data_IF_637233934878
#
_entry.id   IF_637233934878
#
_cell.length_a   1.000
_cell.length_b   1.000
_cell.length_c   1.000
_cell.angle_alpha   90.00
_cell.angle_beta   90.00
_cell.angle_gamma   90.00
#
_symmetry.space_group_name_H-M   'P 1'
#
loop_
_entity.id
_entity.type
_entity.pdbx_description
1 polymer ?
#
# COMPACT_ATOMS: atom_id res chain seq x y z
N UNK A 1 -30.40 6.10 -39.77
CA UNK A 1 -29.60 6.17 -38.78
C UNK A 1 -27.95 5.71 -39.45
N UNK A 2 -27.21 6.32 -39.72
CA UNK A 2 -25.31 5.96 -39.92
C UNK A 2 -24.90 5.58 -38.54
N UNK A 3 -24.23 4.48 -38.34
CA UNK A 3 -23.32 3.68 -37.44
C UNK A 3 -21.96 4.31 -38.08
N UNK A 4 -21.41 5.37 -37.42
CA UNK A 4 -20.13 5.85 -37.86
C UNK A 4 -19.25 4.70 -36.94
N UNK A 5 -18.48 3.87 -37.59
CA UNK A 5 -17.66 3.00 -36.78
C UNK A 5 -16.60 3.95 -36.69
N UNK A 6 -15.89 4.36 -35.63
CA UNK A 6 -14.62 5.29 -35.98
C UNK A 6 -13.80 4.10 -35.70
N UNK A 7 -12.79 3.61 -36.52
CA UNK A 7 -12.26 2.55 -36.43
C UNK A 7 -10.99 3.59 -35.44
N UNK A 8 -11.25 3.13 -34.17
CA UNK A 8 -9.51 3.99 -33.44
C UNK A 8 -8.56 2.88 -34.15
N UNK A 9 -7.51 3.43 -34.68
CA UNK A 9 -6.28 3.00 -34.75
C UNK A 9 -5.74 2.54 -33.49
N UNK A 10 -4.92 1.16 -33.21
CA UNK A 10 -4.84 0.70 -32.08
C UNK A 10 -3.75 1.41 -31.20
N UNK A 11 -2.78 2.46 -31.87
CA UNK A 11 -2.22 3.87 -31.02
C UNK A 11 -2.76 4.21 -30.40
N UNK A 12 -3.71 4.96 -30.18
CA UNK A 12 -4.17 6.19 -29.36
C UNK A 12 -4.81 5.44 -27.73
N UNK A 13 -5.14 3.84 -28.04
CA UNK A 13 -4.98 3.28 -26.52
C UNK A 13 -4.25 3.17 -26.29
N UNK A 14 -3.07 2.22 -27.03
CA UNK A 14 -1.69 1.96 -26.49
C UNK A 14 -1.36 3.04 -25.98
N UNK A 15 -1.02 4.04 -26.58
CA UNK A 15 -0.68 5.38 -26.02
C UNK A 15 -1.23 5.80 -24.49
N UNK A 16 -2.67 5.87 -24.85
CA UNK A 16 -2.89 6.16 -23.49
C UNK A 16 -3.22 5.40 -22.65
N UNK A 17 -2.62 3.74 -22.42
CA UNK A 17 -2.53 3.06 -21.23
C UNK A 17 -0.78 2.97 -20.94
N UNK A 18 -0.17 3.25 -21.96
CA UNK A 18 1.56 3.87 -21.38
C UNK A 18 1.70 4.48 -21.11
N UNK A 19 0.72 5.56 -20.75
CA UNK A 19 0.67 6.72 -20.06
C UNK A 19 0.18 6.45 -18.53
N UNK A 20 -0.63 5.85 -18.40
CA UNK A 20 -0.65 5.23 -17.15
C UNK A 20 -0.18 4.04 -16.30
N UNK A 21 0.40 3.24 -17.24
CA UNK A 21 1.06 2.44 -16.95
C UNK A 21 3.06 3.30 -17.21
N UNK A 22 3.92 3.63 -16.00
CA UNK A 22 5.43 4.07 -16.17
C UNK A 22 5.81 3.20 -17.23
N UNK A 23 6.46 3.88 -17.80
CA UNK A 23 7.69 3.23 -18.86
C UNK A 23 8.38 2.13 -18.70
N UNK A 24 8.83 3.29 -17.28
CA UNK A 24 10.14 2.83 -16.69
C UNK A 24 9.64 1.13 -15.95
N UNK A 25 8.79 0.96 -15.92
CA UNK A 25 8.44 -1.04 -15.90
C UNK A 25 8.42 -1.39 -17.00
N UNK A 26 8.93 -1.60 -18.05
CA UNK A 26 8.74 -2.58 -19.00
C UNK A 26 7.85 -3.31 -19.46
N UNK A 27 6.30 -2.71 -19.03
CA UNK A 27 5.22 -3.48 -18.68
C UNK A 27 4.49 -3.40 -20.06
N UNK A 28 4.07 -4.49 -20.99
CA UNK A 28 3.10 -4.30 -22.25
C UNK A 28 1.93 -4.75 -21.83
N UNK A 29 0.74 -4.27 -22.38
CA UNK A 29 -0.33 -4.33 -22.55
C UNK A 29 -0.49 -5.49 -24.13
N UNK A 30 -0.86 -6.85 -23.16
CA UNK A 30 -1.46 -7.88 -24.21
C UNK A 30 -3.09 -7.96 -24.45
N UNK A 31 -3.66 -7.57 -23.02
CA UNK A 31 -5.05 -7.57 -23.57
C UNK A 31 -5.93 -6.85 -22.72
N UNK A 32 -7.45 -6.33 -22.90
CA UNK A 32 -8.12 -5.65 -22.28
C UNK A 32 -9.56 -5.96 -22.25
N UNK A 33 -9.58 -6.30 -20.97
CA UNK A 33 -11.73 -6.90 -20.83
C UNK A 33 -11.92 -6.21 -19.78
N UNK A 34 -13.25 -5.89 -20.36
CA UNK A 34 -14.36 -5.26 -19.61
C UNK A 34 -15.53 -5.96 -19.33
N UNK A 35 -15.69 -6.12 -18.10
CA UNK A 35 -16.88 -6.37 -17.24
C UNK A 35 -17.77 -5.69 -17.11
N UNK A 36 -18.44 -6.07 -16.22
CA UNK A 36 -20.11 -4.46 -16.50
C UNK A 36 -19.67 -3.87 -14.90
N UNK A 37 -18.67 -3.90 -14.44
CA UNK A 37 -18.29 -3.52 -13.12
C UNK A 37 -16.49 -3.27 -13.33
N UNK A 38 -15.64 -4.37 -13.79
CA UNK A 38 -14.25 -4.72 -13.73
C UNK A 38 -13.95 -4.13 -14.92
N UNK A 39 -12.37 -3.50 -15.04
CA UNK A 39 -11.44 -3.13 -15.87
C UNK A 39 -10.39 -4.07 -15.44
N UNK A 40 -10.07 -4.83 -16.54
CA UNK A 40 -8.82 -5.97 -16.14
C UNK A 40 -7.89 -5.75 -17.43
N UNK A 41 -6.49 -5.42 -17.23
CA UNK A 41 -5.55 -5.55 -18.46
C UNK A 41 -4.53 -6.58 -17.58
N UNK A 42 -4.08 -7.54 -18.87
CA UNK A 42 -3.26 -8.48 -19.12
C UNK A 42 -1.64 -7.54 -19.37
N UNK A 43 -0.89 -7.59 -18.56
CA UNK A 43 0.03 -7.01 -18.76
C UNK A 43 1.23 -7.80 -18.69
N UNK A 44 2.49 -7.65 -19.76
CA UNK A 44 3.54 -8.44 -19.45
C UNK A 44 4.87 -7.98 -19.37
N UNK A 45 5.89 -8.55 -18.91
CA UNK A 45 7.01 -7.70 -18.23
C UNK A 45 7.68 -8.11 -19.96
N UNK A 46 8.42 -7.31 -20.10
CA UNK A 46 9.37 -6.84 -21.27
C UNK A 46 10.63 -7.22 -21.30
N UNK A 47 10.95 -7.28 -19.92
CA UNK A 47 12.45 -6.63 -18.83
C UNK A 47 13.58 -8.55 -19.63
N UNK A 48 14.31 -8.49 -19.78
CA UNK A 48 15.47 -9.39 -20.08
C UNK A 48 16.19 -9.92 -19.22
N UNK A 49 16.29 -8.84 -18.11
CA UNK A 49 16.89 -9.28 -17.01
C UNK A 49 16.23 -8.76 -15.36
N UNK A 50 16.94 -8.79 -14.61
CA UNK A 50 16.26 -8.33 -13.35
C UNK A 50 17.61 -8.25 -12.14
N UNK A 51 17.44 -7.72 -11.24
CA UNK A 51 18.65 -7.86 -10.07
C UNK A 51 18.02 -8.15 -9.36
N UNK A 52 18.87 -9.04 -8.45
CA UNK A 52 19.08 -10.36 -7.28
C UNK A 52 18.37 -9.19 -6.02
N UNK A 53 17.43 -9.09 -5.51
CA UNK A 53 16.93 -8.44 -4.34
C UNK A 53 18.02 -8.21 -2.93
N UNK A 54 18.50 -9.64 -2.77
CA UNK A 54 19.14 -9.88 -2.14
C UNK A 54 20.49 -9.63 -2.43
N UNK A 55 21.41 -9.52 -3.05
CA UNK A 55 23.32 -9.21 -3.34
C UNK A 55 22.97 -8.71 -4.80
N UNK A 56 22.04 -8.01 -5.14
CA UNK A 56 22.41 -6.90 -6.29
C UNK A 56 22.82 -7.21 -7.77
N UNK A 57 23.68 -8.55 -7.78
CA UNK A 57 23.78 -9.05 -8.85
C UNK A 57 22.63 -8.93 -10.32
N UNK A 58 22.94 -8.76 -11.50
CA UNK A 58 21.77 -8.66 -12.66
C UNK A 58 22.02 -10.20 -13.09
N UNK A 59 20.96 -10.75 -13.56
CA UNK A 59 20.69 -12.14 -14.26
C UNK A 59 19.85 -11.97 -15.38
N UNK A 60 20.27 -12.79 -16.51
CA UNK A 60 19.26 -12.92 -17.37
C UNK A 60 18.20 -14.26 -17.76
N UNK A 61 19.29 -15.34 -16.80
CA UNK A 61 18.53 -16.84 -16.76
C UNK A 61 17.31 -16.53 -16.33
N UNK A 62 16.46 -16.71 -17.05
CA UNK A 62 14.53 -16.61 -16.74
C UNK A 62 14.64 -18.93 -16.03
N UNK A 63 13.81 -18.72 -14.95
CA UNK A 63 13.64 -19.73 -14.42
C UNK A 63 12.02 -20.22 -14.80
N UNK A 64 11.00 -18.81 -14.43
CA UNK A 64 9.70 -19.39 -14.92
C UNK A 64 9.02 -18.22 -15.16
N UNK A 65 7.90 -18.41 -15.84
CA UNK A 65 6.98 -17.02 -15.39
C UNK A 65 5.69 -17.24 -14.36
N UNK A 66 5.15 -16.22 -14.16
CA UNK A 66 4.05 -16.30 -13.42
C UNK A 66 3.12 -14.95 -13.41
N UNK A 67 1.91 -15.16 -12.93
CA UNK A 67 0.78 -13.70 -13.07
C UNK A 67 0.42 -13.31 -11.81
N UNK A 68 0.86 -12.34 -11.55
CA UNK A 68 0.09 -12.07 -10.01
C UNK A 68 -1.19 -11.09 -10.65
N UNK A 69 -1.98 -11.24 -9.52
CA UNK A 69 -3.10 -10.06 -9.93
C UNK A 69 -3.07 -9.12 -8.50
N UNK A 70 -2.95 -7.35 -9.78
CA UNK A 70 -3.15 -6.43 -8.70
C UNK A 70 -4.29 -5.49 -8.84
N UNK A 71 -4.71 -4.96 -8.08
CA UNK A 71 -5.87 -4.10 -7.85
C UNK A 71 -5.45 -2.80 -7.86
N UNK A 72 -5.85 -1.87 -8.60
CA UNK A 72 -5.33 -0.27 -9.22
C UNK A 72 -6.60 0.27 -8.85
N UNK A 73 -5.93 1.80 -8.79
CA UNK A 73 -7.18 2.93 -9.10
C UNK A 73 -7.85 3.17 -9.78
N UNK A 74 -9.43 3.09 -9.80
CA UNK A 74 -10.63 3.02 -10.81
C UNK A 74 -9.95 3.44 -12.01
N UNK A 75 -10.77 2.81 -12.81
CA UNK A 75 -11.23 3.92 -13.99
C UNK A 75 -12.23 4.34 -14.12
N UNK A 76 -13.09 5.59 -13.68
CA UNK A 76 -13.95 6.08 -13.46
C UNK A 76 -15.00 5.24 -12.50
N UNK A 77 -16.10 4.78 -12.85
CA UNK A 77 -16.92 3.69 -12.28
C UNK A 77 -16.19 2.01 -12.21
N UNK A 78 -15.47 1.86 -13.23
CA UNK A 78 -14.89 0.51 -13.07
C UNK A 78 -13.76 0.27 -12.07
N UNK A 79 -13.60 -0.84 -11.41
CA UNK A 79 -12.09 -1.38 -11.02
C UNK A 79 -11.35 -1.80 -11.70
N UNK A 80 -10.44 -1.51 -11.35
CA UNK A 80 -9.37 -1.84 -12.32
C UNK A 80 -8.93 -2.59 -11.46
N UNK A 81 -8.28 -4.05 -12.57
CA UNK A 81 -7.63 -5.07 -11.84
C UNK A 81 -6.74 -5.33 -13.19
N UNK A 82 -5.37 -5.22 -12.14
CA UNK A 82 -4.04 -5.57 -13.62
C UNK A 82 -3.43 -7.19 -12.99
N UNK A 83 -3.28 -7.78 -14.56
CA UNK A 83 -3.38 -9.09 -14.35
C UNK A 83 -1.59 -9.05 -15.15
N UNK A 84 -0.77 -8.93 -13.91
CA UNK A 84 1.08 -8.89 -14.63
C UNK A 84 1.39 -9.96 -14.46
N UNK A 85 1.91 -10.77 -15.93
CA UNK A 85 2.93 -11.56 -15.82
C UNK A 85 4.56 -11.23 -16.20
N UNK A 86 5.08 -11.83 -14.39
CA UNK A 86 6.79 -11.53 -14.27
C UNK A 86 7.42 -12.39 -14.72
N UNK A 87 8.93 -12.50 -14.81
CA UNK A 87 9.81 -13.47 -14.93
C UNK A 87 10.12 -13.38 -13.23
N UNK A 88 10.48 -14.62 -13.22
CA UNK A 88 11.46 -15.48 -11.79
C UNK A 88 13.34 -15.82 -12.29
N UNK A 89 13.93 -15.34 -11.87
CA UNK A 89 15.45 -15.51 -12.41
C UNK A 89 15.86 -16.36 -11.25
N UNK A 90 16.83 -16.68 -12.11
CA UNK A 90 18.22 -17.78 -11.15
C UNK A 90 19.05 -16.53 -10.78
N UNK A 91 19.49 -16.96 -9.58
CA UNK A 91 20.17 -15.85 -8.79
C UNK A 91 21.32 -16.19 -9.44
N UNK A 92 22.87 -15.46 -10.28
CA UNK A 92 23.77 -16.52 -10.58
C UNK A 92 25.24 -16.38 -9.52
N UNK A 93 24.99 -16.10 -8.41
CA UNK A 93 25.79 -15.48 -7.82
C UNK A 93 25.66 -17.02 -6.50
N UNK A 94 26.90 -17.65 -6.47
CA UNK A 94 27.10 -18.76 -6.01
C UNK A 94 27.28 -18.49 -3.98
N UNK A 95 27.34 -17.29 -3.76
CA UNK A 95 27.25 -16.92 -2.29
C UNK A 95 26.54 -16.86 -1.94
N UNK A 96 25.05 -16.09 -2.62
CA UNK A 96 23.58 -15.48 -2.49
C UNK A 96 22.96 -16.36 -1.98
N UNK A 97 22.22 -16.24 -1.14
CA UNK A 97 21.26 -17.56 0.13
C UNK A 97 20.46 -17.63 -1.04
N UNK A 98 19.84 -16.42 -1.97
CA UNK A 98 18.45 -16.83 -3.17
C UNK A 98 19.21 -17.43 -4.35
N UNK A 99 18.53 -18.36 -4.64
CA UNK A 99 18.37 -18.67 -6.16
C UNK A 99 17.68 -18.61 -6.75
N UNK A 100 16.75 -18.08 -6.64
CA UNK A 100 15.44 -17.80 -7.78
C UNK A 100 14.64 -16.73 -7.08
N UNK A 101 14.50 -15.69 -7.78
CA UNK A 101 13.76 -14.14 -7.70
C UNK A 101 12.84 -14.04 -8.40
N UNK A 102 12.02 -13.29 -7.90
CA UNK A 102 10.99 -12.84 -9.00
C UNK A 102 11.43 -11.12 -9.23
N UNK A 103 11.27 -10.60 -10.58
CA UNK A 103 11.68 -9.17 -11.03
C UNK A 103 10.86 -8.43 -10.21
N UNK A 104 11.84 -7.83 -9.36
CA UNK A 104 11.27 -6.73 -8.82
C UNK A 104 10.39 -5.40 -9.63
N UNK A 105 9.56 -5.04 -8.78
CA UNK A 105 8.58 -4.07 -9.39
C UNK A 105 7.94 -2.46 -8.52
N UNK A 106 9.38 -2.19 -7.90
CA UNK A 106 9.68 -1.36 -6.69
C UNK A 106 8.39 0.00 -6.78
N UNK A 107 8.75 0.75 -8.16
CA UNK A 107 7.77 1.66 -8.12
C UNK A 107 6.01 1.32 -8.43
N UNK A 108 5.96 0.24 -9.28
CA UNK A 108 4.80 -0.26 -9.33
C UNK A 108 4.21 -0.87 -7.92
N UNK A 109 4.52 -2.08 -7.36
CA UNK A 109 3.83 -2.64 -6.33
C UNK A 109 4.78 -3.45 -5.46
N UNK A 110 4.76 -3.24 -4.04
CA UNK A 110 5.91 -4.00 -3.49
C UNK A 110 5.94 -5.53 -3.66
N UNK A 111 7.17 -6.12 -3.09
CA UNK A 111 6.94 -7.44 -2.94
C UNK A 111 5.25 -8.31 -2.16
N UNK A 112 5.03 -9.21 -2.61
CA UNK A 112 3.58 -9.57 -2.17
C UNK A 112 2.83 -8.81 -2.18
N UNK A 113 2.10 -7.47 -2.16
CA UNK A 113 1.36 -6.70 -2.66
C UNK A 113 0.16 -7.34 -3.17
N UNK A 114 -1.13 -6.85 -3.09
CA UNK A 114 -2.14 -7.11 -3.86
C UNK A 114 -3.14 -5.53 -4.51
N UNK A 115 -2.17 -4.80 -4.03
CA UNK A 115 -2.64 -3.72 -4.82
C UNK A 115 -0.97 -2.73 -5.16
N UNK A 116 -1.23 -1.65 -6.10
CA UNK A 116 -0.33 -1.20 -6.94
C UNK A 116 0.16 -0.13 -5.50
N UNK A 117 1.08 0.89 -5.80
CA UNK A 117 1.83 1.64 -5.10
C UNK A 117 0.94 2.88 -4.91
N UNK A 118 -0.05 2.94 -6.13
CA UNK A 118 -0.51 4.52 -6.25
C UNK A 118 -2.03 4.16 -5.45
N UNK A 119 -2.67 2.76 -5.92
CA UNK A 119 -3.67 2.58 -5.06
C UNK A 119 -3.39 2.54 -3.60
N UNK A 120 -2.31 2.21 -3.24
CA UNK A 120 -2.18 2.17 -1.32
C UNK A 120 -1.67 3.21 -0.80
N UNK A 121 -1.37 4.14 -1.60
CA UNK A 121 -1.21 5.51 -1.24
C UNK A 121 -2.63 6.30 -1.33
N UNK A 122 -3.53 6.32 -2.48
CA UNK A 122 -4.78 6.59 -2.20
C UNK A 122 -6.04 6.06 -1.13
N UNK A 123 -5.83 5.03 -0.69
CA UNK A 123 -6.18 4.43 0.60
C UNK A 123 -5.81 5.06 2.08
N UNK A 124 -4.36 5.37 1.77
CA UNK A 124 -4.18 5.82 3.01
C UNK A 124 -4.19 6.99 3.23
N UNK A 125 -4.30 8.25 2.31
CA UNK A 125 -4.71 9.25 2.26
C UNK A 125 -6.15 9.23 2.95
N UNK A 126 -7.20 8.50 2.46
CA UNK A 126 -8.61 8.55 2.80
C UNK A 126 -8.64 7.77 3.66
N UNK A 127 -8.00 6.95 4.30
CA UNK A 127 -7.78 6.01 5.55
C UNK A 127 -7.26 7.20 6.62
N UNK A 128 -6.43 8.32 6.60
CA UNK A 128 -6.03 9.22 7.61
C UNK A 128 -6.44 10.65 7.65
N UNK A 129 -7.71 10.74 6.89
CA UNK A 129 -8.59 11.70 6.79
C UNK A 129 -10.04 11.23 7.18
N UNK A 130 -10.19 10.05 7.18
CA UNK A 130 -11.97 9.72 7.26
C UNK A 130 -11.81 8.49 8.26
N UNK A 131 -10.73 7.75 8.77
CA UNK A 131 -10.33 6.56 9.66
C UNK A 131 -11.18 5.47 8.81
N UNK A 132 -11.34 4.28 9.84
CA UNK A 132 -11.43 3.17 9.16
C UNK A 132 -13.02 3.12 8.24
N UNK A 133 -14.16 2.97 8.80
CA UNK A 133 -15.34 3.14 8.70
C UNK A 133 -15.79 4.05 7.02
N UNK A 134 -15.91 5.39 7.73
CA UNK A 134 -16.20 6.52 6.29
C UNK A 134 -15.06 6.11 5.76
N UNK A 135 -13.63 5.85 5.99
CA UNK A 135 -12.87 5.40 4.92
C UNK A 135 -13.40 4.60 3.96
N UNK A 136 -13.63 3.67 4.53
CA UNK A 136 -13.63 2.46 3.68
C UNK A 136 -15.44 2.66 2.28
N UNK A 137 -16.25 2.79 3.87
CA UNK A 137 -17.33 3.47 2.44
C UNK A 137 -17.24 4.15 1.52
N UNK A 138 -16.41 5.06 1.75
CA UNK A 138 -16.05 6.53 0.75
C UNK A 138 -15.35 5.65 -0.75
N UNK A 139 -14.53 5.28 -0.24
CA UNK A 139 -13.83 3.87 -1.18
C UNK A 139 -14.41 2.94 -1.87
N UNK A 140 -15.77 2.37 -1.01
CA UNK A 140 -16.17 1.67 -2.29
C UNK A 140 -17.29 2.11 -2.73
N UNK A 141 -17.41 3.50 -2.29
CA UNK A 141 -18.29 4.25 -3.60
C UNK A 141 -17.76 4.73 -5.19
N UNK A 142 -16.16 4.44 -4.99
CA UNK A 142 -15.06 4.67 -5.88
C UNK A 142 -14.97 3.73 -6.22
N UNK A 143 -15.30 2.47 -6.56
CA UNK A 143 -14.94 1.71 -6.86
C UNK A 143 -13.48 0.98 -6.55
N UNK A 144 -13.04 1.17 -4.98
CA UNK A 144 -11.77 1.30 -4.59
C UNK A 144 -12.19 0.17 -3.10
N UNK A 145 -12.84 -0.92 -3.21
CA UNK A 145 -13.73 -1.63 -2.38
C UNK A 145 -12.69 -2.04 -1.64
N UNK A 146 -12.88 -2.27 -0.45
CA UNK A 146 -11.50 -2.42 1.22
C UNK A 146 -12.74 -2.39 2.16
N UNK A 147 -12.61 -3.53 3.46
CA UNK A 147 -13.21 -2.91 4.67
C UNK A 147 -12.23 -2.26 5.53
N UNK A 148 -12.92 -2.00 6.83
CA UNK A 148 -12.37 -1.04 7.25
C UNK A 148 -11.18 -1.55 7.66
N UNK A 149 -11.35 -2.98 8.61
CA UNK A 149 -10.33 -3.56 9.18
C UNK A 149 -9.03 -3.68 8.51
N UNK A 150 -9.51 -3.87 6.70
CA UNK A 150 -7.86 -3.98 6.11
C UNK A 150 -7.24 -2.47 5.71
N UNK A 151 -8.41 -1.21 5.35
CA UNK A 151 -7.43 0.11 5.84
C UNK A 151 -7.22 0.81 7.29
N UNK A 152 -7.67 0.22 8.56
CA UNK A 152 -7.08 0.14 9.45
C UNK A 152 -5.32 -0.37 9.78
N UNK A 153 -5.40 -1.73 9.47
CA UNK A 153 -3.89 -2.54 8.92
C UNK A 153 -3.08 -1.67 8.21
N UNK A 154 -3.55 -0.82 7.15
CA UNK A 154 -2.69 -0.41 6.54
C UNK A 154 -2.55 1.10 6.87
N UNK A 155 -3.22 2.03 7.46
CA UNK A 155 -2.79 2.88 8.69
C UNK A 155 -1.47 2.70 9.64
N UNK A 156 -1.96 1.59 9.98
CA UNK A 156 -0.58 0.88 11.05
C UNK A 156 0.45 0.55 10.93
N UNK A 157 0.98 -0.71 9.34
CA UNK A 157 2.00 -0.52 8.86
C UNK A 157 2.72 0.39 8.46
N UNK A 158 2.02 1.40 7.79
CA UNK A 158 2.49 2.59 7.27
C UNK A 158 2.91 3.66 8.16
N UNK A 159 2.60 3.46 9.69
CA UNK A 159 2.91 4.13 10.47
C UNK A 159 2.50 6.07 10.35
N UNK A 160 2.35 6.78 11.42
CA UNK A 160 1.69 8.08 11.45
C UNK A 160 3.02 8.66 10.72
N UNK A 161 2.61 9.56 9.62
CA UNK A 161 3.31 10.81 9.05
C UNK A 161 4.18 11.27 10.08
N UNK A 162 5.54 11.87 9.45
CA UNK A 162 5.93 13.05 10.42
C UNK A 162 6.04 13.84 10.90
N UNK A 163 5.79 14.05 12.31
CA UNK A 163 4.95 15.54 12.72
C UNK A 163 5.88 16.14 13.14
N UNK A 164 6.03 17.48 12.71
CA UNK A 164 7.45 18.70 12.89
C UNK A 164 6.74 18.65 14.24
N UNK A 165 8.01 19.06 15.51
CA UNK A 165 7.91 19.44 16.75
C UNK A 165 7.10 20.51 16.95
N UNK A 166 5.81 20.78 17.51
CA UNK A 166 5.05 21.72 17.40
C UNK A 166 5.85 22.84 18.30
N UNK A 167 5.91 23.95 18.43
CA UNK A 167 6.21 25.53 19.11
C UNK A 167 4.87 25.55 20.30
N UNK A 168 3.68 25.33 19.97
CA UNK A 168 2.85 25.50 21.21
C UNK A 168 2.20 24.09 21.36
N UNK A 169 2.23 23.53 22.43
CA UNK A 169 1.29 22.17 22.71
C UNK A 169 0.46 22.47 23.62
N UNK A 170 -0.75 22.33 23.25
CA UNK A 170 -2.23 21.81 24.05
C UNK A 170 -1.73 20.13 24.15
N UNK A 171 -2.28 20.32 25.68
CA UNK A 171 -2.92 18.69 26.28
C UNK A 171 -3.85 18.79 26.84
N UNK A 172 -4.73 18.00 26.66
CA UNK A 172 -6.57 17.64 26.58
C UNK A 172 -6.35 15.98 27.63
N UNK A 173 -7.01 15.88 28.39
CA UNK A 173 -7.43 14.60 29.13
C UNK A 173 -8.80 14.34 28.13
N UNK A 174 -8.62 13.08 27.91
CA UNK A 174 -10.26 12.31 27.14
C UNK A 174 -10.23 11.23 27.78
N UNK A 175 -12.05 10.75 27.92
CA UNK A 175 -12.15 9.68 28.48
C UNK A 175 -13.46 8.96 27.37
N UNK A 176 -13.23 7.27 27.54
CA UNK A 176 -13.89 6.66 26.67
C UNK A 176 -15.05 5.56 27.17
N UNK A 177 -15.94 5.32 27.22
CA UNK A 177 -16.94 4.29 28.20
C UNK A 177 -16.23 4.12 29.38
N UNK A 178 -15.69 5.00 30.17
CA UNK A 178 -15.55 5.49 31.98
C UNK A 178 -13.91 4.57 32.11
N UNK A 179 -13.93 3.28 31.13
CA UNK A 179 -12.67 2.63 31.66
C UNK A 179 -11.17 3.28 30.88
N UNK A 180 -11.69 3.56 29.73
CA UNK A 180 -10.38 4.04 29.03
C UNK A 180 -10.34 5.40 29.16
N UNK A 181 -9.37 6.33 29.33
CA UNK A 181 -8.59 7.39 30.00
C UNK A 181 -7.50 7.85 29.15
N UNK A 182 -7.45 8.61 28.45
CA UNK A 182 -5.73 9.20 28.31
C UNK A 182 -5.74 10.41 27.54
N UNK A 183 -4.27 10.90 27.38
CA UNK A 183 -4.31 11.97 27.10
C UNK A 183 -3.37 12.63 25.37
N UNK A 184 -4.38 13.42 24.98
CA UNK A 184 -4.23 13.95 23.32
C UNK A 184 -3.30 14.94 23.65
N UNK A 185 -2.04 15.20 22.40
CA UNK A 185 -1.31 16.14 22.37
C UNK A 185 -1.54 16.46 21.15
N UNK A 186 -1.84 17.80 21.03
CA UNK A 186 -2.13 18.81 19.91
C UNK A 186 -1.34 19.74 19.45
N UNK A 187 -0.76 19.97 18.51
CA UNK A 187 -0.43 21.15 17.69
C UNK A 187 -1.37 22.27 17.71
N UNK A 188 -0.94 23.74 18.55
CA UNK A 188 -2.17 24.20 18.55
C UNK A 188 -1.89 25.90 17.77
N UNK A 189 -0.58 25.52 16.95
CA UNK A 189 -0.71 26.44 15.53
C UNK A 189 -1.06 25.94 14.63
N UNK A 190 -0.93 25.21 14.31
CA UNK A 190 -1.42 23.69 13.15
C UNK A 190 -2.94 23.13 13.34
N UNK A 191 -3.33 23.12 14.35
CA UNK A 191 -4.76 22.41 14.86
C UNK A 191 -4.90 21.27 14.83
N UNK A 192 -3.58 20.33 14.88
CA UNK A 192 -3.60 18.74 14.48
C UNK A 192 -2.98 17.99 15.73
N UNK A 193 -3.67 16.82 16.15
CA UNK A 193 -3.62 16.06 16.66
C UNK A 193 -1.83 15.36 16.55
N UNK A 194 -1.02 15.50 17.36
CA UNK A 194 0.27 15.01 17.23
C UNK A 194 0.59 13.61 18.14
N UNK A 195 0.08 13.33 19.33
CA UNK A 195 0.10 11.99 20.00
C UNK A 195 -1.13 11.61 20.89
N UNK A 196 -1.24 10.70 20.96
CA UNK A 196 -2.48 10.20 21.68
C UNK A 196 -2.16 9.25 22.69
N UNK A 197 -2.07 9.17 23.99
CA UNK A 197 -1.47 8.21 25.18
C UNK A 197 -2.61 7.89 25.65
N UNK A 198 -2.32 6.60 25.91
CA UNK A 198 -3.45 5.25 26.53
C UNK A 198 -3.04 5.38 28.20
N UNK A 199 -3.66 5.90 29.10
CA UNK A 199 -3.14 5.40 30.73
C UNK A 199 -3.70 6.58 31.77
N UNK A 200 -2.95 6.40 32.70
CA UNK A 200 -3.62 7.56 33.43
C UNK A 200 -3.11 8.66 34.06
N UNK A 201 -4.02 9.53 33.99
CA UNK A 201 -3.56 11.28 33.90
C UNK A 201 -2.34 11.55 34.72
N UNK A 202 -1.50 11.64 34.13
CA UNK A 202 -0.08 12.37 34.84
C UNK A 202 -0.39 14.30 34.12
N UNK A 203 -0.03 14.83 35.69
CA UNK A 203 0.33 16.08 35.47
C UNK A 203 1.33 16.52 34.19
N UNK A 204 0.27 17.40 33.27
CA UNK A 204 1.22 18.42 32.04
C UNK A 204 2.07 18.25 32.25
N UNK A 205 2.91 19.03 33.32
CA UNK A 205 4.72 19.08 32.93
C UNK A 205 5.10 17.75 32.89
N UNK A 206 5.60 16.42 33.15
CA UNK A 206 6.12 15.62 32.99
C UNK A 206 5.69 15.04 31.10
N UNK A 207 4.50 15.43 30.88
CA UNK A 207 4.37 14.93 29.66
C UNK A 207 5.04 15.68 28.56
N UNK A 208 4.92 17.17 28.74
CA UNK A 208 5.69 17.99 27.79
C UNK A 208 7.50 17.66 27.59
N UNK A 209 8.14 17.24 28.61
CA UNK A 209 9.30 16.82 28.70
C UNK A 209 9.60 15.80 28.26
N UNK A 210 8.99 14.98 28.21
CA UNK A 210 9.11 13.32 27.65
C UNK A 210 8.64 13.74 25.82
N UNK A 211 8.07 14.13 25.56
CA UNK A 211 7.68 14.29 24.16
C UNK A 211 8.77 15.20 23.98
N UNK A 212 9.27 15.87 24.78
CA UNK A 212 10.23 17.58 24.18
C UNK A 212 11.66 16.38 24.03
N UNK A 213 12.30 15.83 24.75
CA UNK A 213 13.22 14.53 24.94
C UNK A 213 13.17 13.26 23.87
N UNK A 214 12.36 13.04 23.18
CA UNK A 214 11.05 11.99 22.08
C UNK A 214 11.72 12.31 20.47
N UNK A 215 11.48 14.05 20.73
CA UNK A 215 11.62 14.51 19.40
C UNK A 215 13.09 14.84 18.85
N UNK A 216 13.98 15.21 19.90
CA UNK A 216 14.99 15.30 19.60
C UNK A 216 16.21 14.11 19.20
N UNK A 217 15.56 13.09 19.63
CA UNK A 217 16.20 11.43 19.96
C UNK A 217 15.36 11.23 18.24
N UNK A 218 14.53 11.38 18.15
CA UNK A 218 13.77 11.20 16.28
C UNK A 218 14.80 12.09 15.01
N UNK A 219 16.36 11.31 14.71
CA UNK A 219 16.20 11.49 13.68
C UNK A 219 15.52 10.81 12.61
N UNK A 220 15.36 10.84 11.36
CA UNK A 220 14.85 10.20 10.19
C UNK A 220 15.66 9.39 9.82
N UNK A 221 15.63 7.86 10.17
CA UNK A 221 16.53 6.81 9.62
C UNK A 221 16.27 7.13 7.91
N UNK A 222 17.21 7.28 7.36
CA UNK A 222 17.27 6.79 6.30
C UNK A 222 16.57 5.76 5.64
N UNK A 223 15.41 5.93 4.56
CA UNK A 223 14.92 4.71 3.78
C UNK A 223 16.11 3.58 3.45
N UNK A 224 16.24 2.40 3.94
CA UNK A 224 17.61 1.69 3.34
C UNK A 224 18.04 0.60 4.27
N UNK A 225 17.07 -0.22 5.44
CA UNK A 225 17.67 -1.17 6.02
C UNK A 225 16.29 -2.08 6.53
N UNK A 226 15.98 -2.95 5.57
CA UNK A 226 15.14 -3.73 6.56
C UNK A 226 15.62 -4.72 7.37
N UNK A 227 15.30 -4.81 9.04
CA UNK A 227 15.93 -5.51 9.91
C UNK A 227 15.35 -7.26 9.47
N UNK A 228 16.70 -7.97 9.06
CA UNK A 228 17.16 -9.24 9.39
C UNK A 228 16.30 -9.85 10.46
N UNK A 229 15.14 -10.28 9.86
CA UNK A 229 14.67 -11.45 11.10
C UNK A 229 15.37 -12.56 11.48
N UNK A 230 16.29 -12.81 12.49
CA UNK A 230 16.53 -13.73 13.05
C UNK A 230 15.18 -15.08 13.12
N UNK A 231 15.66 -16.20 12.46
CA UNK A 231 14.22 -17.16 12.63
C UNK A 231 14.32 -18.06 14.30
N UNK A 232 12.88 -17.17 14.83
CA UNK A 232 12.78 -17.96 16.21
C UNK A 232 11.20 -18.77 15.61
N UNK A 233 11.47 -20.14 15.43
CA UNK A 233 9.94 -21.42 15.13
C UNK A 233 8.71 -20.19 16.39
N UNK A 234 7.56 -20.48 15.66
CA UNK A 234 6.54 -20.89 16.54
C UNK A 234 5.41 -20.19 15.31
N UNK A 235 4.64 -21.77 15.03
CA UNK A 235 3.50 -21.89 14.29
C UNK A 235 2.48 -20.76 14.80
N UNK A 236 1.73 -20.34 14.16
CA UNK A 236 0.78 -19.72 14.36
C UNK A 236 -0.23 -19.64 13.20
N UNK A 237 -1.29 -20.61 12.53
CA UNK A 237 -1.82 -20.11 11.54
C UNK A 237 -3.07 -19.66 11.48
N UNK A 238 -2.84 -18.08 10.65
CA UNK A 238 -4.10 -17.64 10.54
C UNK A 238 -5.15 -17.99 10.01
N UNK A 239 -6.26 -18.21 10.78
CA UNK A 239 -7.99 -18.68 9.54
C UNK A 239 -7.82 -18.05 8.43
N UNK A 240 -7.71 -19.35 7.19
CA UNK A 240 -8.44 -19.40 5.85
C UNK A 240 -9.68 -18.75 5.78
N UNK A 241 -9.76 -17.62 5.05
CA UNK A 241 -10.85 -16.66 5.05
C UNK A 241 -10.99 -17.69 3.26
N UNK A 242 -12.12 -18.49 3.19
CA UNK A 242 -12.52 -19.09 1.45
C UNK A 242 -12.85 -17.67 0.87
N UNK A 243 -12.79 -18.35 -0.05
CA UNK A 243 -12.67 -17.29 -1.39
C UNK A 243 -14.09 -17.59 -1.32
N UNK A 244 -15.39 -17.08 -1.45
CA UNK A 244 -16.81 -17.12 -2.20
C UNK A 244 -17.35 -16.56 -1.01
N UNK A 245 -18.01 -15.32 -1.06
CA UNK A 245 -19.39 -14.96 0.14
C UNK A 245 -19.24 -13.53 -0.01
N UNK A 246 -20.30 -12.85 -0.38
CA UNK A 246 -20.55 -11.32 -0.37
C UNK A 246 -20.70 -11.06 1.43
N UNK A 247 -19.86 -10.52 2.02
CA UNK A 247 -20.23 -10.16 2.84
C UNK A 247 -21.24 -9.14 2.52
N UNK A 248 -22.66 -9.37 3.32
CA UNK A 248 -24.01 -8.86 3.80
C UNK A 248 -23.72 -8.41 5.33
N UNK A 249 -23.23 -7.18 5.63
CA UNK A 249 -23.57 -6.71 6.42
C UNK A 249 -25.04 -6.09 6.69
N UNK A 250 -25.96 -7.02 7.18
CA UNK A 250 -27.40 -6.45 7.64
C UNK A 250 -27.56 -5.52 9.13
N UNK A 251 -27.94 -4.53 9.25
CA UNK A 251 -28.22 -3.95 10.68
C UNK A 251 -27.00 -3.64 11.75
#
# INVERSE_FOLDING_TARGET
>A
MKTSSILLSTDPLEELIERLIPASLGLRVHQLAIASDELTLLLASSQSQARCPVCGQASAGVHSRYTRSLQDLPWGPLRLRLRVQVHRFFCQNPACLRRIFTEPLPEFAEPYARRTNRLREALLALGWALGGEAGASLCAAHAMPICAATLLNLLRRCGAPPCPTPRVLGVDDWSFQAHRAGTLLVDLERHQPVEVRLGQRRAGSGLVADYSSRSRGHQPRSRGQLPQRSRASELHRPNKCSTAGICSCAA
#
